data_IF_499802838622
#
_entry.id   IF_499802838622
#
_cell.length_a   1.000
_cell.length_b   1.000
_cell.length_c   1.000
_cell.angle_alpha   90.00
_cell.angle_beta   90.00
_cell.angle_gamma   90.00
#
_symmetry.space_group_name_H-M   'P 1'
#
loop_
_entity.id
_entity.type
_entity.pdbx_description
1 polymer ?
#
# COMPACT_ATOMS: atom_id res chain seq x y z
N UNK A 1 -1.24 -13.25 9.17
CA UNK A 1 -2.57 -13.05 9.32
C UNK A 1 -3.17 -12.92 7.87
N UNK A 2 -4.23 -14.01 7.91
CA UNK A 2 -5.13 -13.58 6.68
C UNK A 2 -5.35 -12.34 6.41
N UNK A 3 -5.70 -11.41 4.86
CA UNK A 3 -6.16 -10.57 4.58
C UNK A 3 -5.17 -9.25 4.39
N UNK A 4 -3.94 -9.40 5.35
CA UNK A 4 -2.96 -8.53 5.43
C UNK A 4 -2.22 -7.56 4.27
N UNK A 5 -1.45 -8.89 3.59
CA UNK A 5 -0.90 -8.43 2.30
C UNK A 5 -1.20 -8.00 1.15
N UNK A 6 -1.77 -8.93 0.70
CA UNK A 6 -3.30 -8.43 -0.71
C UNK A 6 -3.72 -7.57 -0.62
N UNK A 7 -5.18 -7.18 0.20
CA UNK A 7 -5.89 -6.28 0.98
C UNK A 7 -5.07 -5.13 1.23
N UNK A 8 -4.12 -5.10 2.04
CA UNK A 8 -3.35 -4.07 2.43
C UNK A 8 -2.49 -3.19 1.16
N UNK A 9 -1.93 -3.88 -0.04
CA UNK A 9 -1.82 -4.00 -0.99
C UNK A 9 -2.86 -2.64 -1.80
N UNK A 10 -3.51 -3.22 -2.22
CA UNK A 10 -4.69 -2.56 -3.28
C UNK A 10 -5.29 -1.72 -1.82
N UNK A 11 -5.25 -1.72 -1.00
CA UNK A 11 -5.78 -0.36 -0.06
C UNK A 11 -4.81 0.84 -0.09
N UNK A 12 -3.61 0.70 -0.04
CA UNK A 12 -2.51 1.01 -0.20
C UNK A 12 -2.17 1.85 -2.05
N UNK A 13 -2.35 1.07 -2.71
CA UNK A 13 -2.75 1.80 -3.96
C UNK A 13 -3.89 2.36 -4.24
N UNK A 14 -5.37 2.39 -3.63
CA UNK A 14 -6.37 2.80 -3.69
C UNK A 14 -6.12 4.55 -2.92
N UNK A 15 -5.18 4.25 -1.94
CA UNK A 15 -4.94 5.79 -1.00
C UNK A 15 -4.16 6.41 -2.06
N UNK A 16 -3.39 5.66 -2.67
CA UNK A 16 -2.46 7.30 -3.46
C UNK A 16 -3.35 7.18 -5.04
N UNK A 17 -4.24 6.60 -5.18
CA UNK A 17 -4.91 7.41 -6.33
C UNK A 17 -6.08 8.46 -5.47
N UNK A 18 -6.61 7.79 -4.82
CA UNK A 18 -7.42 9.04 -3.85
C UNK A 18 -7.23 9.78 -3.04
N UNK A 19 -5.78 10.07 -2.71
CA UNK A 19 -5.54 10.83 -1.56
C UNK A 19 -4.05 11.58 -2.50
N UNK A 20 -3.57 11.11 -3.53
CA UNK A 20 -2.90 11.84 -4.38
C UNK A 20 -0.98 11.11 -3.38
N UNK A 21 -1.38 10.24 -2.78
CA UNK A 21 -0.05 9.85 -1.87
C UNK A 21 0.84 9.46 -2.45
N UNK A 22 2.02 9.45 -2.73
CA UNK A 22 3.21 8.90 -2.62
C UNK A 22 3.08 7.25 -2.35
N UNK A 23 3.46 6.49 -2.87
CA UNK A 23 3.83 4.52 -2.72
C UNK A 23 4.20 4.32 -1.72
N UNK A 24 5.44 4.81 -1.13
CA UNK A 24 5.53 4.74 0.42
C UNK A 24 5.05 5.69 1.08
N UNK A 25 4.48 6.43 1.38
CA UNK A 25 3.49 7.47 2.06
C UNK A 25 1.67 6.42 2.76
N UNK A 26 2.01 6.20 1.71
CA UNK A 26 0.43 5.25 1.12
C UNK A 26 0.97 3.63 1.99
N UNK A 27 1.77 2.93 1.82
CA UNK A 27 2.25 2.44 3.02
C UNK A 27 2.88 2.29 4.32
N UNK A 28 3.25 3.80 4.37
CA UNK A 28 2.75 4.13 6.16
C UNK A 28 1.36 3.94 6.53
N UNK A 29 0.60 5.02 5.91
CA UNK A 29 -0.89 5.08 6.51
C UNK A 29 -1.37 3.96 6.53
N UNK A 30 -1.21 2.56 5.52
CA UNK A 30 -1.73 1.20 5.87
C UNK A 30 -1.44 0.65 7.01
N UNK A 31 -0.21 0.78 7.31
CA UNK A 31 0.45 0.06 8.20
C UNK A 31 0.65 1.00 9.94
N UNK A 32 -0.12 2.20 9.83
CA UNK A 32 -0.55 3.13 10.57
C UNK A 32 -1.91 2.50 11.09
N UNK A 33 -2.75 2.46 10.13
CA UNK A 33 -4.06 2.27 10.20
C UNK A 33 -4.46 0.53 10.18
N UNK A 34 -3.71 -0.47 9.79
CA UNK A 34 -3.73 -1.50 10.49
C UNK A 34 -2.24 -2.52 10.24
N UNK A 35 -1.74 -2.20 11.27
CA UNK A 35 -0.13 -3.20 11.82
C UNK A 35 -0.12 -4.38 11.38
N UNK A 36 1.26 -4.53 10.39
CA UNK A 36 1.52 -5.62 9.74
C UNK A 36 0.84 -5.91 8.28
N UNK A 37 0.16 -5.00 7.89
CA UNK A 37 -0.29 -4.88 6.48
C UNK A 37 1.14 -5.00 5.29
N UNK A 38 0.90 -5.40 3.95
CA UNK A 38 1.64 -5.15 3.15
C UNK A 38 2.76 -6.08 3.80
N UNK A 39 2.77 -7.35 3.39
CA UNK A 39 3.70 -8.40 4.26
C UNK A 39 4.83 -8.72 3.28
N UNK A 40 5.23 -8.26 2.24
CA UNK A 40 6.00 -8.37 1.76
C UNK A 40 6.42 -7.16 0.67
N UNK A 41 8.47 -7.95 0.55
CA UNK A 41 8.76 -6.32 -0.34
C UNK A 41 8.48 -6.26 -1.83
N UNK A 42 7.52 -7.31 -2.44
CA UNK A 42 6.94 -7.56 -3.89
C UNK A 42 6.06 -6.37 -4.01
N UNK A 43 4.96 -6.56 -3.01
CA UNK A 43 3.85 -5.41 -2.38
C UNK A 43 4.60 -4.40 -2.32
N UNK A 44 5.14 -4.22 -1.52
CA UNK A 44 5.48 -2.64 -1.51
C UNK A 44 5.98 -2.35 -2.88
N UNK A 45 6.86 -3.17 -3.62
CA UNK A 45 6.98 -2.71 -4.98
C UNK A 45 6.01 -2.46 -5.76
N UNK A 46 4.88 -3.49 -5.68
CA UNK A 46 3.73 -2.75 -6.25
C UNK A 46 3.07 -1.62 -6.32
N UNK A 47 3.06 -1.09 -4.88
CA UNK A 47 2.41 -0.13 -4.30
C UNK A 47 3.54 1.17 -5.00
N UNK A 48 4.45 1.14 -4.94
CA UNK A 48 5.45 2.11 -5.44
C UNK A 48 5.52 2.06 -6.84
N UNK A 49 5.87 1.48 -7.74
CA UNK A 49 5.20 1.27 -8.91
C UNK A 49 3.88 1.77 -9.46
N UNK A 50 2.63 1.55 -8.91
CA UNK A 50 1.27 1.73 -9.45
C UNK A 50 1.29 3.35 -9.00
N UNK A 51 2.06 3.94 -7.88
CA UNK A 51 2.27 5.28 -7.76
C UNK A 51 2.85 6.35 -8.30
N UNK A 52 3.45 5.61 -9.23
CA UNK A 52 4.39 6.22 -10.45
C UNK A 52 3.83 6.15 -11.68
N UNK A 53 2.78 5.33 -12.03
CA UNK A 53 1.84 5.46 -13.31
C UNK A 53 0.99 6.09 -13.31
N UNK A 54 -0.02 6.78 -11.78
CA UNK A 54 -1.39 7.75 -11.86
C UNK A 54 -0.43 9.17 -12.02
#
# INVERSE_FOLDING_TARGET
>A
MLGHGRTGTLLACYLCKERGLAGADAIREIRRLRPGSIETAEQERAVIRFSQCL
#
